data_IF_528580978189
#
_entry.id   IF_528580978189
#
_cell.length_a   1.000
_cell.length_b   1.000
_cell.length_c   1.000
_cell.angle_alpha   90.00
_cell.angle_beta   90.00
_cell.angle_gamma   90.00
#
_symmetry.space_group_name_H-M   'P 1'
#
loop_
_entity.id
_entity.type
_entity.pdbx_description
1 polymer ?
#
# COMPACT_ATOMS: atom_id res chain seq x y z
N UNK A 1 -4.11 35.34 -7.07
CA UNK A 1 -3.13 35.46 -5.83
C UNK A 1 -3.27 34.98 -4.80
N UNK A 2 -2.39 34.27 -4.62
CA UNK A 2 -2.61 33.33 -3.31
C UNK A 2 -2.67 33.47 -2.09
N UNK A 3 -4.04 33.64 -1.16
CA UNK A 3 -3.99 34.34 -0.25
C UNK A 3 -3.24 33.05 1.13
N UNK A 4 -2.82 33.72 2.29
CA UNK A 4 -2.49 33.30 3.49
C UNK A 4 -3.33 32.05 4.27
N UNK A 5 -4.82 32.27 3.82
CA UNK A 5 -5.71 31.59 4.26
C UNK A 5 -5.00 29.76 3.41
N UNK A 6 -5.37 30.00 2.07
CA UNK A 6 -4.80 28.94 1.39
C UNK A 6 -3.78 28.40 1.87
N UNK A 7 -2.91 28.75 2.00
CA UNK A 7 -1.32 28.65 2.34
C UNK A 7 -1.54 27.63 3.60
N UNK A 8 -2.35 28.03 5.03
CA UNK A 8 -2.54 27.69 5.81
C UNK A 8 -3.36 26.12 5.45
N UNK A 9 -4.15 26.17 4.69
CA UNK A 9 -4.98 24.83 4.62
C UNK A 9 -3.94 23.63 3.92
N UNK A 10 -3.27 24.32 2.75
CA UNK A 10 -2.13 23.37 2.48
C UNK A 10 -1.36 22.42 2.91
N UNK A 11 -0.80 23.40 3.71
CA UNK A 11 -0.11 23.19 4.96
C UNK A 11 -0.51 21.96 6.13
N UNK A 12 -1.94 22.16 6.63
CA UNK A 12 -2.43 21.44 7.05
C UNK A 12 -2.93 19.86 6.72
N UNK A 13 -3.39 20.09 5.04
CA UNK A 13 -3.54 18.90 4.38
C UNK A 13 -2.24 17.72 4.28
N UNK A 14 -1.18 18.69 3.82
CA UNK A 14 -0.24 18.20 3.29
C UNK A 14 0.39 17.10 5.07
N UNK A 15 0.34 18.13 6.17
CA UNK A 15 0.20 17.88 7.88
C UNK A 15 -0.39 16.03 7.57
N UNK A 16 -1.36 16.38 7.50
CA UNK A 16 -2.82 15.05 7.52
C UNK A 16 -2.50 13.75 6.68
N UNK A 17 -1.71 14.41 5.23
CA UNK A 17 -1.47 13.02 4.54
C UNK A 17 0.08 12.59 4.90
N UNK A 18 0.40 11.70 4.27
CA UNK A 18 1.62 10.61 4.37
C UNK A 18 2.25 10.98 3.15
N UNK A 19 2.65 12.74 2.37
CA UNK A 19 3.31 12.77 1.50
C UNK A 19 4.59 13.64 2.76
N UNK A 20 6.03 12.79 1.90
CA UNK A 20 7.33 13.13 2.98
C UNK A 20 7.71 14.47 2.34
N UNK A 21 7.40 14.73 0.56
CA UNK A 21 8.15 15.40 -0.15
C UNK A 21 6.77 16.42 -0.66
N UNK A 22 6.74 17.44 -0.58
CA UNK A 22 5.89 18.37 -1.48
C UNK A 22 6.86 19.09 -2.30
N UNK A 23 5.92 19.48 -3.44
CA UNK A 23 6.80 20.45 -4.60
C UNK A 23 5.54 20.94 -5.36
N UNK A 24 5.27 22.46 -5.25
CA UNK A 24 4.51 23.35 -5.84
C UNK A 24 5.35 24.35 -6.63
N UNK A 25 5.23 24.59 -7.82
CA UNK A 25 5.41 25.65 -8.46
C UNK A 25 4.36 26.48 -9.14
N UNK A 26 4.15 27.66 -9.44
CA UNK A 26 3.52 28.48 -10.05
C UNK A 26 4.22 30.22 -9.97
N UNK A 27 4.11 30.50 -11.06
CA UNK A 27 4.51 31.77 -11.60
C UNK A 27 6.04 32.08 -11.21
N UNK A 28 6.84 31.18 -11.63
CA UNK A 28 8.25 31.21 -11.58
C UNK A 28 8.67 31.29 -10.41
N UNK A 29 7.48 31.13 -9.38
CA UNK A 29 8.07 30.54 -7.49
C UNK A 29 8.48 29.04 -7.59
N UNK A 30 9.09 28.51 -7.08
CA UNK A 30 9.24 26.80 -6.52
C UNK A 30 9.23 26.67 -5.40
N UNK A 31 8.16 26.22 -4.44
CA UNK A 31 8.94 25.75 -2.65
C UNK A 31 8.39 24.76 -2.59
N UNK A 32 9.42 24.11 -1.65
CA UNK A 32 9.68 22.40 -1.40
C UNK A 32 9.04 22.61 0.16
N UNK A 33 8.53 21.54 0.74
CA UNK A 33 8.44 21.14 2.01
C UNK A 33 8.72 19.93 2.04
N UNK A 34 9.11 19.75 3.32
CA UNK A 34 10.12 18.36 3.65
C UNK A 34 9.28 18.00 5.12
N UNK A 35 8.62 16.66 4.86
CA UNK A 35 8.44 16.23 7.20
C UNK A 35 9.40 15.79 6.80
N UNK A 36 10.16 16.06 8.39
CA UNK A 36 11.44 15.17 8.50
C UNK A 36 10.65 14.04 9.73
N UNK A 37 10.94 12.24 9.62
CA UNK A 37 10.57 11.62 10.68
C UNK A 37 11.64 12.03 11.64
N UNK A 38 11.37 12.06 12.66
CA UNK A 38 11.50 12.30 14.52
C UNK A 38 11.74 10.99 14.31
N UNK A 39 13.26 10.51 14.36
CA UNK A 39 13.82 9.27 14.62
C UNK A 39 13.80 9.39 16.46
N UNK A 40 13.08 9.17 17.46
CA UNK A 40 13.48 8.69 18.42
C UNK A 40 14.12 7.80 19.03
N UNK A 41 15.23 7.92 19.05
CA UNK A 41 16.46 6.83 19.60
C UNK A 41 15.67 6.31 21.01
N UNK A 42 15.97 4.41 20.55
CA UNK A 42 15.41 3.31 21.31
C UNK A 42 16.66 3.69 22.05
N UNK A 43 16.57 3.87 23.35
CA UNK A 43 17.21 3.28 24.45
C UNK A 43 16.58 1.61 25.47
N UNK A 44 17.13 0.51 25.27
CA UNK A 44 16.52 -0.77 25.12
C UNK A 44 16.59 -0.91 26.66
N UNK A 45 15.47 -1.75 27.39
CA UNK A 45 15.61 -2.87 28.65
C UNK A 45 15.19 -2.31 30.18
N UNK A 46 13.78 -2.97 30.84
CA UNK A 46 13.26 -3.84 30.94
C UNK A 46 12.50 -4.77 31.12
N UNK A 47 12.35 -6.03 31.53
CA UNK A 47 11.46 -7.06 31.73
C UNK A 47 10.52 -7.19 32.58
N UNK A 48 9.35 -7.14 32.59
CA UNK A 48 8.01 -8.05 33.66
C UNK A 48 7.61 -8.68 33.10
N UNK A 49 7.50 -10.14 33.38
CA UNK A 49 6.45 -11.13 33.40
C UNK A 49 4.69 -10.86 33.85
N UNK A 50 3.50 -10.89 32.86
CA UNK A 50 2.04 -11.52 33.59
C UNK A 50 1.76 -12.56 33.21
N UNK A 51 1.18 -13.65 33.57
CA UNK A 51 0.72 -14.55 33.58
C UNK A 51 -0.71 -14.13 32.73
N UNK A 52 -1.11 -14.68 31.74
CA UNK A 52 -2.69 -15.23 30.96
C UNK A 52 -3.28 -16.23 31.80
N UNK A 53 -4.26 -16.05 32.65
CA UNK A 53 -5.70 -16.57 32.35
C UNK A 53 -6.96 -16.52 31.81
N UNK A 54 -6.71 -17.08 30.55
CA UNK A 54 -8.26 -17.96 30.21
C UNK A 54 -9.57 -17.00 30.33
N UNK A 55 -10.06 -16.61 28.79
CA UNK A 55 -11.26 -16.43 28.95
C UNK A 55 -11.47 -16.49 27.53
N UNK A 56 -12.43 -17.84 26.96
CA UNK A 56 -12.92 -18.43 26.18
C UNK A 56 -14.14 -17.16 25.96
N UNK A 57 -14.02 -16.58 24.42
CA UNK A 57 -15.37 -16.94 23.95
C UNK A 57 -15.19 -17.05 22.43
N UNK A 58 -15.65 -18.54 21.90
CA UNK A 58 -16.29 -18.80 20.69
C UNK A 58 -16.57 -17.86 19.82
N UNK A 59 -15.84 -18.01 18.57
CA UNK A 59 -16.81 -17.56 17.39
C UNK A 59 -15.83 -18.93 15.93
N UNK A 60 -16.24 -20.14 16.07
CA UNK A 60 -15.88 -20.75 14.71
C UNK A 60 -17.04 -20.34 13.96
N UNK A 61 -16.78 -20.00 12.38
CA UNK A 61 -16.19 -21.14 11.26
C UNK A 61 -15.78 -20.25 10.51
N UNK A 62 -15.08 -20.20 9.45
CA UNK A 62 -14.68 -21.40 8.39
C UNK A 62 -13.12 -21.12 7.99
N UNK A 63 -12.55 -22.36 7.56
CA UNK A 63 -11.55 -22.69 6.93
C UNK A 63 -11.50 -22.63 5.58
N UNK A 64 -10.23 -21.97 5.35
CA UNK A 64 -9.61 -22.52 3.76
C UNK A 64 -7.88 -22.15 4.23
N UNK A 65 -7.90 -23.55 4.77
CA UNK A 65 -6.49 -23.94 4.59
C UNK A 65 -5.44 -24.12 3.27
N UNK A 66 -4.59 -23.39 3.45
CA UNK A 66 -3.85 -22.85 2.19
C UNK A 66 -2.33 -22.64 3.25
N UNK A 67 -1.28 -23.73 3.76
CA UNK A 67 -0.01 -23.74 3.23
C UNK A 67 0.89 -22.41 3.29
N UNK A 68 1.26 -22.34 4.86
CA UNK A 68 2.53 -21.43 4.92
C UNK A 68 3.34 -21.51 4.15
N UNK A 69 3.75 -21.15 3.17
CA UNK A 69 5.09 -21.48 2.77
C UNK A 69 5.72 -19.42 3.12
N UNK A 70 6.97 -19.85 3.89
CA UNK A 70 6.90 -18.79 4.15
C UNK A 70 7.47 -17.96 2.86
N UNK A 71 6.10 -17.00 2.51
CA UNK A 71 6.54 -16.27 1.32
C UNK A 71 7.78 -14.70 1.99
N UNK A 72 8.53 -14.73 1.17
CA UNK A 72 9.57 -13.34 1.47
C UNK A 72 8.76 -12.32 1.59
N UNK A 73 8.90 -11.46 2.46
CA UNK A 73 8.15 -9.81 1.86
C UNK A 73 8.25 -9.32 0.80
N UNK A 74 9.61 -10.00 -0.11
CA UNK A 74 9.97 -9.56 -1.41
C UNK A 74 9.17 -10.11 -2.94
N UNK A 75 8.86 -11.04 -2.00
CA UNK A 75 7.51 -12.07 -3.18
C UNK A 75 5.98 -11.63 -3.14
N UNK A 76 5.46 -10.66 -2.59
CA UNK A 76 4.21 -9.92 -2.45
C UNK A 76 4.16 -8.34 -2.65
N UNK A 77 2.96 -8.43 -3.69
CA UNK A 77 2.67 -6.97 -3.82
C UNK A 77 1.80 -6.37 -2.87
N UNK A 78 1.64 -5.56 -2.01
CA UNK A 78 0.44 -4.99 -0.88
C UNK A 78 -0.23 -3.75 -1.35
N UNK A 79 -2.00 -3.90 -1.05
CA UNK A 79 -1.94 -3.02 -1.61
C UNK A 79 -1.34 -1.36 -0.55
N UNK A 80 -1.07 -0.11 -1.28
CA UNK A 80 -0.79 0.82 -0.05
C UNK A 80 -1.50 1.70 0.22
N UNK A 81 -3.01 1.60 0.40
CA UNK A 81 -4.03 2.26 0.69
C UNK A 81 -5.45 1.51 1.17
N UNK A 82 -6.11 1.90 1.17
CA UNK A 82 -7.82 1.19 1.80
C UNK A 82 -8.28 1.70 0.52
N UNK A 83 -9.02 1.18 -0.16
CA UNK A 83 -9.99 1.50 -1.79
C UNK A 83 -10.11 0.39 -1.90
N UNK A 84 -11.22 0.02 -3.47
CA UNK A 84 -11.36 -0.71 -4.11
C UNK A 84 -10.42 -1.20 -5.21
N UNK A 85 -10.10 -2.79 -5.23
CA UNK A 85 -9.05 -3.16 -6.43
C UNK A 85 -9.93 -3.19 -7.61
N UNK A 86 -8.67 -2.66 -8.46
CA UNK A 86 -9.26 -3.24 -10.17
C UNK A 86 -7.83 -3.60 -10.84
N UNK A 87 -8.25 -4.56 -11.68
CA UNK A 87 -7.11 -5.93 -12.66
C UNK A 87 -6.97 -4.68 -14.48
N UNK A 88 -7.82 -3.71 -14.23
CA UNK A 88 -7.60 -2.99 -15.79
C UNK A 88 -7.65 -1.80 -14.96
N UNK A 89 -6.56 -0.93 -16.28
CA UNK A 89 -6.75 0.58 -16.08
C UNK A 89 -7.56 1.14 -16.25
N UNK A 90 -9.07 0.47 -17.14
CA UNK A 90 -10.38 1.24 -17.15
C UNK A 90 -11.21 -0.13 -17.57
N UNK A 91 -12.54 0.25 -17.53
CA UNK A 91 -13.42 -0.59 -17.85
C UNK A 91 -13.60 -1.44 -18.95
N UNK A 92 -13.06 -0.99 -20.38
CA UNK A 92 -12.81 -1.30 -21.54
C UNK A 92 -11.76 -1.90 -22.20
N UNK A 93 -10.70 -1.93 -20.79
CA UNK A 93 -9.15 -2.25 -21.11
C UNK A 93 -8.82 -3.95 -20.67
N UNK A 94 -7.94 -4.41 -21.42
CA UNK A 94 -7.50 -6.12 -20.41
C UNK A 94 -6.93 -5.48 -19.44
N UNK A 95 -6.52 -6.56 -18.40
CA UNK A 95 -5.94 -6.68 -17.27
C UNK A 95 -4.68 -6.07 -17.35
N UNK A 96 -4.29 -5.51 -16.81
CA UNK A 96 -2.48 -4.81 -16.61
C UNK A 96 -1.75 -6.07 -16.58
N UNK A 97 -2.29 -7.13 -15.81
CA UNK A 97 -1.05 -8.19 -15.40
C UNK A 97 -1.91 -9.66 -15.40
N UNK A 98 -1.70 -10.48 -15.79
CA UNK A 98 -2.01 -11.97 -15.23
C UNK A 98 -1.16 -13.20 -14.76
N UNK A 99 -1.98 -14.04 -14.44
CA UNK A 99 -0.76 -14.79 -14.09
C UNK A 99 -0.09 -15.76 -15.01
N UNK A 100 1.06 -15.86 -14.61
CA UNK A 100 2.98 -16.53 -15.91
C UNK A 100 2.76 -14.79 -16.23
N UNK A 101 2.67 -13.56 -15.86
CA UNK A 101 3.35 -12.82 -16.60
C UNK A 101 4.40 -12.28 -15.80
N UNK A 102 5.35 -11.66 -17.00
CA UNK A 102 6.89 -11.55 -16.23
C UNK A 102 6.31 -9.65 -16.06
N UNK A 103 7.12 -8.98 -14.86
CA UNK A 103 6.65 -7.99 -14.45
C UNK A 103 8.35 -7.40 -14.16
N UNK A 104 8.08 -6.44 -14.28
CA UNK A 104 9.37 -5.01 -13.99
C UNK A 104 9.48 -4.07 -12.93
N UNK A 105 10.24 -4.25 -11.95
CA UNK A 105 10.38 -3.36 -10.89
C UNK A 105 10.04 -1.62 -11.68
N UNK A 106 8.80 -1.27 -10.49
CA UNK A 106 7.99 -0.04 -11.91
C UNK A 106 6.95 -0.05 -12.24
N UNK A 107 6.99 -1.61 -12.93
CA UNK A 107 5.70 -1.27 -13.77
C UNK A 107 4.51 -1.49 -13.17
N UNK A 108 3.32 -1.19 -13.55
CA UNK A 108 2.06 -0.81 -12.90
C UNK A 108 1.14 -2.29 -12.97
N UNK A 109 0.55 -2.60 -12.04
CA UNK A 109 -0.05 -4.41 -12.06
C UNK A 109 -1.35 -4.05 -11.91
N UNK A 110 -1.73 -3.43 -10.87
CA UNK A 110 -3.41 -2.71 -10.53
C UNK A 110 -3.40 -1.26 -10.57
N UNK A 111 -4.92 -1.22 -10.43
CA UNK A 111 -5.33 0.20 -9.77
C UNK A 111 -6.16 -0.28 -8.64
N UNK A 112 -5.79 1.31 -7.65
CA UNK A 112 -6.42 1.06 -6.26
C UNK A 112 -7.23 2.41 -6.40
N UNK A 113 -8.61 2.24 -6.22
CA UNK A 113 -9.55 3.44 -6.25
C UNK A 113 -10.14 3.78 -4.61
N UNK A 114 -9.64 5.06 -4.80
CA UNK A 114 -9.89 5.85 -2.83
C UNK A 114 -10.39 7.02 -3.20
N UNK A 115 -11.50 6.77 -3.04
CA UNK A 115 -12.28 8.23 -2.91
C UNK A 115 -12.30 9.02 -4.54
N UNK A 116 -12.54 7.83 -5.09
CA UNK A 116 -12.74 8.84 -6.43
C UNK A 116 -11.19 9.19 -7.82
N UNK A 117 -10.32 8.62 -6.65
CA UNK A 117 -8.94 8.52 -7.12
C UNK A 117 -8.55 6.94 -7.53
N UNK A 118 -8.31 7.20 -8.87
CA UNK A 118 -7.50 5.59 -9.12
C UNK A 118 -5.91 6.14 -9.20
N UNK A 119 -5.51 5.42 -8.42
CA UNK A 119 -3.90 4.72 -7.80
C UNK A 119 -3.34 3.94 -8.38
N UNK A 120 -2.03 4.10 -9.24
CA UNK A 120 -1.49 2.93 -9.76
C UNK A 120 -0.55 2.08 -8.47
N UNK A 121 -0.91 0.87 -8.73
CA UNK A 121 -0.16 -0.18 -7.47
C UNK A 121 0.91 -0.29 -8.62
N UNK A 122 2.51 -0.54 -8.43
CA UNK A 122 3.41 -0.71 -9.19
C UNK A 122 4.46 -1.73 -8.32
N UNK A 123 4.98 -2.75 -9.43
CA UNK A 123 5.62 -3.83 -8.68
C UNK A 123 7.15 -3.30 -7.62
N UNK A 124 7.40 -4.07 -6.75
CA UNK A 124 8.49 -3.65 -6.09
C UNK A 124 9.58 -4.04 -6.57
N UNK A 125 9.65 -5.30 -7.08
CA UNK A 125 11.07 -6.07 -7.70
C UNK A 125 10.34 -6.41 -9.09
N UNK A 126 11.47 -6.78 -10.05
CA UNK A 126 11.37 -8.06 -11.17
C UNK A 126 10.75 -9.37 -10.84
N UNK A 127 9.98 -9.16 -11.36
CA UNK A 127 9.48 -11.45 -11.05
C UNK A 127 8.24 -11.87 -12.17
N UNK A 128 7.84 -12.59 -11.77
CA UNK A 128 6.11 -13.38 -12.46
C UNK A 128 5.46 -13.55 -11.58
N UNK A 129 4.24 -13.57 -12.21
CA UNK A 129 2.58 -13.05 -11.29
C UNK A 129 2.67 -14.53 -11.03
N UNK A 130 2.95 -15.48 -9.85
CA UNK A 130 2.49 -16.87 -9.72
C UNK A 130 0.94 -16.84 -9.07
N UNK A 131 0.25 -15.47 -8.56
CA UNK A 131 -1.63 -15.52 -8.21
C UNK A 131 -1.56 -14.31 -7.73
N UNK A 132 -2.88 -14.18 -8.12
CA UNK A 132 -3.87 -12.91 -7.88
C UNK A 132 -4.78 -13.29 -6.77
N UNK A 133 -4.34 -12.57 -5.42
CA UNK A 133 -4.80 -12.92 -4.04
C UNK A 133 -6.36 -12.07 -3.87
N UNK A 134 -6.99 -11.37 -4.96
CA UNK A 134 -8.20 -10.75 -4.36
C UNK A 134 -8.95 -10.55 -6.19
N UNK A 135 -9.99 -10.44 -5.83
CA UNK A 135 -11.19 -10.27 -7.07
C UNK A 135 -11.43 -9.41 -7.70
N UNK A 136 -11.61 -9.26 -8.68
CA UNK A 136 -11.90 -7.33 -9.53
C UNK A 136 -12.89 -6.90 -9.09
N UNK A 137 -12.71 -5.32 -8.24
CA UNK A 137 -13.69 -4.65 -7.41
C UNK A 137 -14.46 -5.18 -5.82
N UNK A 138 -12.97 -5.77 -5.80
CA UNK A 138 -12.86 -5.95 -3.96
C UNK A 138 -12.76 -4.76 -3.34
N UNK A 139 -13.14 -4.92 -2.10
CA UNK A 139 -12.41 -3.95 -1.29
C UNK A 139 -11.26 -4.46 -0.96
N UNK A 140 -9.97 -3.83 -0.57
CA UNK A 140 -8.53 -3.68 0.19
C UNK A 140 -8.76 -2.80 1.24
N UNK A 141 -7.75 -3.45 2.09
CA UNK A 141 -6.73 -2.80 2.97
C UNK A 141 -5.71 -2.36 3.16
N UNK A 142 -4.93 -1.40 3.48
CA UNK A 142 -3.80 -0.91 3.43
C UNK A 142 -2.89 -2.16 4.14
N UNK A 143 -1.69 -2.27 3.11
CA UNK A 143 -0.89 -3.44 3.58
C UNK A 143 -1.54 -4.92 2.69
N UNK A 144 -3.44 -5.15 2.77
CA UNK A 144 -2.96 -6.02 1.78
C UNK A 144 -2.76 -6.77 1.16
N UNK A 145 -2.11 -8.55 1.26
CA UNK A 145 -1.92 -8.64 -0.03
C UNK A 145 -2.42 -8.47 -1.32
N UNK A 146 -1.93 -8.17 -2.62
CA UNK A 146 -2.36 -7.99 -3.94
C UNK A 146 -1.98 -9.05 -4.70
N UNK A 147 -0.84 -9.35 -4.94
CA UNK A 147 -0.19 -10.50 -5.81
C UNK A 147 1.01 -11.34 -5.18
N UNK A 148 0.81 -12.66 -5.39
CA UNK A 148 2.56 -13.15 -5.12
C UNK A 148 3.28 -13.22 -6.37
N UNK A 149 4.00 -12.75 -6.14
CA UNK A 149 5.49 -12.84 -7.60
C UNK A 149 6.53 -14.05 -6.68
N UNK A 150 6.84 -14.91 -7.92
CA UNK A 150 7.91 -15.18 -7.87
C UNK A 150 9.54 -14.94 -8.56
N UNK A 151 9.93 -14.53 -7.52
CA UNK A 151 11.38 -13.59 -7.54
C UNK A 151 12.26 -13.71 -8.75
N UNK A 152 12.55 -13.09 -9.68
CA UNK A 152 13.46 -13.24 -10.90
C UNK A 152 14.72 -12.61 -10.49
N UNK A 153 15.46 -13.49 -10.51
CA UNK A 153 17.00 -13.31 -10.40
C UNK A 153 17.72 -12.92 -11.68
#
# INVERSE_FOLDING_TARGET
MIKMSDFQEMVNIIDRSSVNVFTFEYEGMKMKLEKQPVLQNKIQKEEVSVSVPDQLLSNEQTDKAAKDEAVSKDEVITSPMVGTFYTRANESEEPLVQVGDTVQKGQVVCIVEAMKLFNEVQAGVDGEIVEVLVEDGDVVEYGQPLFKLKKRS
#
